data_IF_588389574334
#
_entry.id   IF_588389574334
#
_cell.length_a   1.000
_cell.length_b   1.000
_cell.length_c   1.000
_cell.angle_alpha   90.00
_cell.angle_beta   90.00
_cell.angle_gamma   90.00
#
_symmetry.space_group_name_H-M   'P 1'
#
loop_
_entity.id
_entity.type
_entity.pdbx_description
1 polymer ?
#
# COMPACT_ATOMS: atom_id res chain seq x y z
N UNK A 1 16.96 27.77 -31.47
CA UNK A 1 17.71 26.86 -30.56
C UNK A 1 18.17 26.89 -29.74
N UNK A 2 17.87 28.73 -28.80
CA UNK A 2 17.81 28.81 -27.22
C UNK A 2 16.95 28.53 -26.96
N UNK A 3 15.39 28.89 -26.79
CA UNK A 3 14.21 27.98 -26.69
C UNK A 3 14.29 26.48 -26.36
N UNK A 4 14.63 25.74 -26.99
CA UNK A 4 14.87 24.20 -26.82
C UNK A 4 16.29 23.89 -25.58
N UNK A 5 17.60 24.89 -25.82
CA UNK A 5 18.19 24.54 -24.32
C UNK A 5 17.19 24.95 -23.09
N UNK A 6 16.86 26.13 -23.29
CA UNK A 6 16.07 27.14 -22.19
C UNK A 6 14.70 25.76 -21.96
N UNK A 7 14.16 25.09 -22.77
CA UNK A 7 13.54 23.84 -21.84
C UNK A 7 13.90 23.09 -21.76
N UNK A 8 14.99 22.17 -22.14
CA UNK A 8 15.74 20.93 -21.50
C UNK A 8 16.28 21.63 -20.44
N UNK A 9 17.12 22.54 -20.17
CA UNK A 9 17.22 22.56 -18.78
C UNK A 9 16.54 23.02 -17.26
N UNK A 10 15.27 23.53 -18.36
CA UNK A 10 13.96 24.15 -17.12
C UNK A 10 13.72 22.38 -16.66
N UNK A 11 13.53 21.31 -17.98
CA UNK A 11 13.04 19.77 -17.87
C UNK A 11 14.23 19.25 -16.85
N UNK A 12 15.68 18.89 -16.70
CA UNK A 12 16.45 18.47 -16.26
C UNK A 12 16.50 19.45 -14.66
N UNK A 13 16.42 20.66 -14.90
CA UNK A 13 16.92 21.27 -13.20
C UNK A 13 15.42 20.54 -12.39
N UNK A 14 14.09 20.46 -13.26
CA UNK A 14 12.49 20.43 -12.49
C UNK A 14 12.92 18.39 -11.85
N UNK A 15 13.49 17.45 -12.80
CA UNK A 15 13.96 16.29 -12.87
C UNK A 15 14.18 15.92 -11.50
N UNK A 16 15.78 16.87 -11.69
CA UNK A 16 16.97 17.06 -10.75
C UNK A 16 16.25 17.17 -8.99
N UNK A 17 15.63 18.32 -9.08
CA UNK A 17 14.81 18.87 -7.87
C UNK A 17 13.88 17.56 -7.44
N UNK A 18 13.08 17.08 -8.25
CA UNK A 18 11.96 16.51 -8.21
C UNK A 18 12.62 14.48 -7.40
N UNK A 19 13.81 14.47 -8.50
CA UNK A 19 14.47 13.11 -7.74
C UNK A 19 15.08 13.70 -5.98
N UNK A 20 15.61 14.63 -5.41
CA UNK A 20 15.86 15.38 -4.32
C UNK A 20 15.17 15.06 -3.82
N UNK A 21 13.77 15.21 -3.94
CA UNK A 21 12.20 15.98 -3.18
C UNK A 21 12.29 14.09 -2.79
N UNK A 22 12.54 13.02 -3.39
CA UNK A 22 12.25 11.70 -3.28
C UNK A 22 13.05 11.45 -2.40
N UNK A 23 13.81 11.76 -2.60
CA UNK A 23 15.38 11.37 -1.78
C UNK A 23 15.42 11.51 -0.60
N UNK A 24 14.84 12.77 0.22
CA UNK A 24 14.87 13.73 1.46
C UNK A 24 13.41 13.05 2.07
N UNK A 25 12.22 13.36 1.40
CA UNK A 25 10.83 13.30 1.93
C UNK A 25 10.42 11.70 1.77
N UNK A 26 11.44 11.08 0.99
CA UNK A 26 10.58 9.28 1.17
C UNK A 26 11.21 7.89 0.78
N UNK A 27 12.66 8.93 1.37
CA UNK A 27 14.11 7.89 1.67
C UNK A 27 14.21 7.15 0.45
N UNK A 28 13.63 7.67 -0.29
CA UNK A 28 13.89 7.50 -2.14
C UNK A 28 13.03 6.59 -3.05
N UNK A 29 11.79 6.10 -2.12
CA UNK A 29 10.96 5.90 -2.63
C UNK A 29 9.41 6.64 -3.55
N UNK A 30 9.24 6.82 -4.54
CA UNK A 30 8.31 7.67 -5.36
C UNK A 30 7.01 6.92 -4.72
N UNK A 31 5.87 7.62 -4.27
CA UNK A 31 4.37 7.70 -3.80
C UNK A 31 4.16 7.13 -4.86
N UNK A 32 3.54 6.15 -5.26
CA UNK A 32 2.67 5.27 -6.74
C UNK A 32 1.55 5.19 -6.25
N UNK A 33 0.40 5.66 -6.68
CA UNK A 33 -0.33 5.32 -6.15
C UNK A 33 -0.99 3.95 -6.86
N UNK A 34 -1.85 3.31 -6.13
CA UNK A 34 -2.16 1.46 -6.78
C UNK A 34 -3.95 1.81 -7.88
N UNK A 35 -3.50 1.15 -9.24
CA UNK A 35 -4.43 1.43 -10.18
C UNK A 35 -5.75 1.29 -9.69
N UNK A 36 -7.02 1.85 -10.17
CA UNK A 36 -8.24 2.31 -9.84
C UNK A 36 -9.07 0.52 -10.36
N UNK A 37 -8.39 -0.48 -11.17
CA UNK A 37 -8.83 -1.77 -10.94
C UNK A 37 -8.36 -2.77 -10.41
N UNK A 38 -7.64 -2.21 -9.98
CA UNK A 38 -6.51 -3.02 -8.62
C UNK A 38 -7.06 -2.46 -7.14
N UNK A 39 -7.74 -1.66 -7.30
CA UNK A 39 -7.94 -1.31 -5.89
C UNK A 39 -9.33 -2.04 -5.68
N UNK A 40 -10.21 -2.15 -6.80
CA UNK A 40 -11.33 -2.37 -6.99
C UNK A 40 -11.57 -4.15 -6.67
N UNK A 41 -10.73 -4.50 -7.23
CA UNK A 41 -10.65 -5.95 -7.06
C UNK A 41 -10.32 -6.14 -5.34
N UNK A 42 -8.86 -5.63 -5.43
CA UNK A 42 -8.71 -5.71 -3.75
C UNK A 42 -9.31 -5.90 -2.75
N UNK A 43 -10.39 -4.60 -2.80
CA UNK A 43 -11.66 -4.61 -2.13
C UNK A 43 -12.60 -5.87 -1.74
N UNK A 44 -12.97 -5.89 -3.01
CA UNK A 44 -13.67 -7.24 -3.10
C UNK A 44 -13.22 -8.18 -2.29
N UNK A 45 -11.75 -8.82 -2.89
CA UNK A 45 -11.42 -9.83 -1.96
C UNK A 45 -11.01 -9.54 -0.57
N UNK A 46 -10.93 -8.65 0.02
CA UNK A 46 -10.80 -8.26 1.68
C UNK A 46 -12.16 -8.84 1.85
N UNK A 47 -13.24 -8.02 0.97
CA UNK A 47 -15.22 -8.21 2.04
C UNK A 47 -15.13 -10.08 1.45
N UNK A 48 -14.67 -10.36 0.22
CA UNK A 48 -14.81 -11.97 0.37
C UNK A 48 -13.89 -12.82 1.96
N UNK A 49 -13.23 -12.63 1.90
CA UNK A 49 -12.35 -13.12 2.92
C UNK A 49 -12.88 -13.16 4.34
N UNK A 50 -13.03 -11.60 4.50
CA UNK A 50 -13.96 -11.61 5.85
C UNK A 50 -15.24 -11.80 5.64
N UNK A 51 -16.05 -12.35 5.02
CA UNK A 51 -17.16 -13.13 4.91
C UNK A 51 -17.03 -14.32 4.92
N UNK A 52 -16.49 -14.88 4.14
CA UNK A 52 -15.19 -16.74 4.19
C UNK A 52 -14.90 -16.66 6.14
N UNK A 53 -14.43 -16.09 6.35
CA UNK A 53 -14.26 -16.17 7.84
C UNK A 53 -15.08 -15.89 8.92
N UNK A 54 -16.61 -15.63 8.66
CA UNK A 54 -17.47 -14.98 9.55
C UNK A 54 -16.75 -13.98 10.61
N UNK A 55 -16.02 -13.28 10.59
CA UNK A 55 -15.39 -12.23 11.77
C UNK A 55 -16.19 -11.52 12.08
N UNK A 56 -16.80 -10.49 12.81
CA UNK A 56 -17.27 -9.79 13.64
C UNK A 56 -16.38 -8.66 13.20
N UNK A 57 -15.38 -8.51 13.70
CA UNK A 57 -14.11 -7.64 13.53
C UNK A 57 -13.39 -7.82 12.18
N UNK A 58 -12.66 -6.97 11.56
CA UNK A 58 -11.46 -7.45 10.82
C UNK A 58 -10.58 -6.34 10.51
N UNK A 59 -9.68 -6.60 10.91
CA UNK A 59 -8.55 -5.55 10.94
C UNK A 59 -7.64 -5.74 9.68
N UNK A 60 -7.36 -4.42 8.74
CA UNK A 60 -6.96 -4.22 7.68
C UNK A 60 -5.16 -3.40 7.62
N UNK A 61 -4.12 -4.04 7.45
CA UNK A 61 -3.47 -3.41 7.74
C UNK A 61 -3.06 -2.17 6.12
N UNK A 62 -2.56 -1.45 5.62
CA UNK A 62 -2.31 -0.92 4.01
C UNK A 62 -0.73 -0.18 5.05
N UNK A 63 0.30 -1.49 4.39
CA UNK A 63 1.76 -1.26 4.67
C UNK A 63 2.63 -0.37 3.82
N UNK A 64 2.72 0.75 3.95
CA UNK A 64 3.24 1.78 3.14
C UNK A 64 2.23 2.82 2.92
N UNK A 65 1.45 3.02 3.26
CA UNK A 65 0.15 3.45 2.71
C UNK A 65 -0.26 5.06 2.04
N UNK A 66 1.56 5.80 2.14
CA UNK A 66 1.52 6.98 1.00
C UNK A 66 0.23 7.91 1.53
N UNK A 67 -0.17 8.84 0.48
CA UNK A 67 -1.26 9.17 0.57
C UNK A 67 -2.36 8.97 0.78
N UNK A 68 -2.62 7.89 1.55
CA UNK A 68 -4.02 6.81 2.23
C UNK A 68 -4.64 6.68 0.94
N UNK A 69 -4.80 6.84 -0.25
CA UNK A 69 -5.52 6.88 -0.99
C UNK A 69 -6.33 5.04 -1.21
N UNK A 70 -5.60 4.59 -0.88
CA UNK A 70 -5.95 2.96 -0.66
C UNK A 70 -7.18 2.32 0.56
N UNK A 71 -6.50 3.25 1.79
CA UNK A 71 -6.62 3.09 3.06
C UNK A 71 -8.00 3.65 3.12
N UNK A 72 -8.25 4.78 2.72
CA UNK A 72 -9.61 5.15 2.71
C UNK A 72 -10.31 4.85 1.87
N UNK A 73 -10.45 4.49 0.43
CA UNK A 73 -11.13 3.18 -0.51
C UNK A 73 -12.01 2.04 0.78
N UNK A 74 -10.73 1.58 1.18
CA UNK A 74 -11.02 0.33 1.93
C UNK A 74 -11.90 0.41 3.11
N UNK A 75 -11.80 1.97 3.65
CA UNK A 75 -12.08 2.05 5.13
C UNK A 75 -13.77 2.29 4.21
N UNK A 76 -13.75 3.11 3.77
CA UNK A 76 -15.38 3.44 2.88
C UNK A 76 -16.12 2.02 2.27
N UNK A 77 -15.40 1.42 2.12
CA UNK A 77 -16.13 0.35 1.65
C UNK A 77 -16.65 -0.96 2.69
N UNK A 78 -15.97 -0.98 3.75
CA UNK A 78 -15.99 -2.10 4.91
C UNK A 78 -15.91 -1.57 5.60
N UNK A 79 -17.30 -0.71 6.40
CA UNK A 79 -17.13 0.34 7.40
C UNK A 79 -17.06 -0.58 8.65
N UNK A 80 -17.43 -1.85 8.37
CA UNK A 80 -17.59 -2.57 9.70
C UNK A 80 -15.46 -3.46 10.31
N UNK A 81 -14.62 -2.73 8.55
CA UNK A 81 -13.23 -3.05 9.56
C UNK A 81 -12.39 -1.80 10.36
N UNK A 82 -11.77 -2.10 11.00
CA UNK A 82 -10.69 -1.46 11.84
C UNK A 82 -9.65 -1.52 10.25
N UNK A 83 -9.22 0.05 9.86
CA UNK A 83 -8.63 -0.36 8.53
C UNK A 83 -7.06 0.95 8.94
N UNK A 84 -6.03 0.21 9.25
CA UNK A 84 -5.19 1.15 9.50
C UNK A 84 -3.72 1.36 8.38
N UNK A 85 -3.55 2.57 7.97
CA UNK A 85 -2.63 2.98 6.99
C UNK A 85 -1.10 3.05 7.97
N UNK A 86 -0.07 2.44 7.84
CA UNK A 86 1.27 2.68 8.10
C UNK A 86 2.27 3.36 7.41
N UNK A 87 2.98 4.56 7.60
CA UNK A 87 3.44 5.06 6.90
C UNK A 87 4.49 6.10 7.37
N UNK A 88 5.33 6.09 7.35
CA UNK A 88 6.67 6.94 7.47
C UNK A 88 6.68 8.23 7.37
N UNK A 89 6.38 8.76 6.13
CA UNK A 89 6.23 10.04 5.70
C UNK A 89 5.50 11.02 6.73
N UNK A 90 5.98 12.08 7.34
CA UNK A 90 5.10 12.97 8.10
C UNK A 90 3.91 13.61 7.33
N UNK A 91 4.35 14.06 6.06
CA UNK A 91 3.70 14.88 5.15
C UNK A 91 2.35 14.10 4.91
N UNK A 92 2.83 12.47 4.09
CA UNK A 92 1.76 11.51 3.86
C UNK A 92 0.41 11.10 5.06
N UNK A 93 1.02 11.49 6.23
CA UNK A 93 0.11 11.20 7.16
C UNK A 93 -0.87 12.64 7.45
N UNK A 94 0.16 13.57 7.61
CA UNK A 94 -0.72 14.92 8.00
C UNK A 94 -1.78 15.00 6.66
N UNK A 95 -1.51 14.72 5.74
CA UNK A 95 -2.55 15.13 4.28
C UNK A 95 -3.58 13.73 4.34
N UNK A 96 -3.17 12.33 4.62
CA UNK A 96 -4.11 11.76 5.36
C UNK A 96 -4.90 11.77 5.98
N UNK A 97 -4.42 12.21 7.41
CA UNK A 97 -5.37 12.76 8.55
C UNK A 97 -6.51 13.63 7.90
N UNK A 98 -5.86 14.74 7.44
CA UNK A 98 -6.75 15.67 6.57
C UNK A 98 -7.94 15.29 5.88
N UNK A 99 -7.97 14.60 4.94
CA UNK A 99 -8.54 13.44 4.37
C UNK A 99 -9.26 12.73 4.61
N UNK A 100 -8.95 11.59 5.50
CA UNK A 100 -9.93 10.86 6.52
C UNK A 100 -11.01 11.83 7.25
N UNK A 101 -10.65 12.93 8.35
CA UNK A 101 -11.58 14.08 8.59
C UNK A 101 -12.50 14.69 7.72
N UNK A 102 -11.76 14.90 6.35
CA UNK A 102 -12.99 15.35 5.26
C UNK A 102 -14.21 14.37 5.10
N UNK A 103 -13.60 12.97 4.98
CA UNK A 103 -14.93 12.19 4.32
C UNK A 103 -15.14 11.47 5.63
N UNK A 104 -15.09 11.34 6.95
CA UNK A 104 -16.32 11.37 8.36
C UNK A 104 -15.38 9.25 8.28
N UNK A 105 -14.09 9.08 7.72
CA UNK A 105 -14.07 7.36 8.25
C UNK A 105 -13.87 7.35 9.60
N UNK A 106 -14.83 6.67 10.30
CA UNK A 106 -13.94 6.52 11.88
C UNK A 106 -13.95 5.43 11.92
N UNK A 107 -13.72 4.46 11.35
CA UNK A 107 -12.66 2.96 10.58
C UNK A 107 -11.77 2.94 10.91
N UNK A 108 -11.17 4.46 10.53
CA UNK A 108 -9.69 4.46 9.50
C UNK A 108 -8.65 5.03 10.73
N UNK A 109 -7.61 4.26 11.04
CA UNK A 109 -6.21 5.15 11.61
C UNK A 109 -5.33 5.49 10.58
N UNK A 110 -4.28 6.50 10.88
CA UNK A 110 -3.21 6.42 10.32
C UNK A 110 -2.27 6.48 11.06
N UNK A 111 -1.17 5.71 11.16
CA UNK A 111 0.13 6.11 12.31
C UNK A 111 1.37 6.45 11.41
N UNK A 112 2.11 7.06 11.86
CA UNK A 112 3.50 7.57 11.43
C UNK A 112 4.13 6.87 12.60
N UNK A 113 4.86 5.79 11.10
CA UNK A 113 5.78 4.26 11.77
C UNK A 113 6.16 4.19 10.68
N UNK A 114 7.81 3.42 10.72
CA UNK A 114 8.48 2.18 10.02
C UNK A 114 7.94 0.87 10.27
N UNK A 115 7.44 0.85 9.11
CA UNK A 115 6.18 -0.77 9.17
C UNK A 115 7.87 -1.65 9.14
N UNK A 116 8.74 -1.59 8.94
CA UNK A 116 9.42 -2.62 9.59
C UNK A 116 9.83 -2.74 11.12
N UNK A 117 9.57 -1.73 11.76
CA UNK A 117 9.53 -1.87 13.29
C UNK A 117 7.81 -1.71 14.09
N UNK A 118 6.88 -1.48 12.72
CA UNK A 118 5.43 -1.76 13.49
C UNK A 118 5.26 -3.37 13.71
N UNK A 119 4.39 -3.64 14.79
CA UNK A 119 3.67 -4.72 14.97
C UNK A 119 2.61 -4.72 13.90
N UNK A 120 2.08 -5.86 13.11
CA UNK A 120 1.10 -6.60 12.37
C UNK A 120 0.54 -7.60 13.23
N UNK A 121 0.66 -8.10 14.32
CA UNK A 121 0.19 -9.70 14.83
C UNK A 121 -1.11 -9.63 14.80
N UNK A 122 -2.09 -8.07 14.90
CA UNK A 122 -3.37 -8.37 15.17
C UNK A 122 -4.05 -8.49 13.94
N UNK A 123 -3.21 -8.41 12.82
CA UNK A 123 -3.89 -8.26 11.40
C UNK A 123 -4.38 -9.55 11.14
N UNK A 124 -5.72 -8.93 10.49
CA UNK A 124 -6.37 -10.50 9.73
C UNK A 124 -6.13 -9.85 8.48
N UNK A 125 -5.74 -8.95 7.91
CA UNK A 125 -5.40 -8.61 6.06
C UNK A 125 -4.24 -7.64 6.67
N UNK A 126 -3.29 -7.75 5.33
CA UNK A 126 -2.57 -6.78 4.90
C UNK A 126 -1.75 -6.47 3.89
N UNK A 127 -2.13 -5.36 3.09
CA UNK A 127 -1.68 -5.09 1.85
C UNK A 127 -0.73 -4.32 1.81
N UNK A 128 -0.44 -5.23 0.51
CA UNK A 128 1.71 -4.43 0.64
C UNK A 128 1.65 -3.66 -0.98
N UNK A 129 2.26 -2.61 -1.10
CA UNK A 129 2.42 -1.98 -2.57
C UNK A 129 3.89 -1.20 -2.59
N UNK A 130 5.20 -1.93 -2.10
CA UNK A 130 6.04 -1.80 -1.86
C UNK A 130 7.23 -1.76 -2.87
N UNK A 131 8.37 -1.37 -3.41
CA UNK A 131 9.73 -1.48 -4.29
C UNK A 131 10.00 -2.78 -4.16
N UNK A 132 10.43 -3.53 -5.25
CA UNK A 132 10.83 -4.76 -5.43
C UNK A 132 12.60 -4.99 -4.85
N UNK A 133 12.90 -3.80 -4.28
CA UNK A 133 14.08 -4.04 -3.81
C UNK A 133 13.64 -4.32 -1.95
N UNK A 134 12.61 -4.24 -1.94
CA UNK A 134 12.04 -4.45 -0.14
C UNK A 134 11.13 -5.77 -0.07
N UNK A 135 10.99 -6.33 -1.34
CA UNK A 135 10.17 -7.52 -1.70
C UNK A 135 10.97 -8.92 -0.45
N UNK A 136 11.94 -8.90 -0.53
CA UNK A 136 12.42 -9.79 0.59
C UNK A 136 12.68 -10.11 1.89
N UNK A 137 12.70 -8.32 2.40
CA UNK A 137 12.83 -7.93 4.30
C UNK A 137 11.07 -8.09 4.40
N UNK A 138 10.35 -7.58 3.35
CA UNK A 138 8.94 -7.12 3.66
C UNK A 138 8.32 -8.96 4.04
N UNK A 139 8.36 -9.73 2.91
CA UNK A 139 8.44 -10.99 3.05
C UNK A 139 8.70 -11.96 4.56
N UNK A 140 10.18 -11.37 4.86
CA UNK A 140 10.64 -12.10 5.81
C UNK A 140 9.94 -11.48 7.30
N UNK A 141 9.39 -9.87 7.08
CA UNK A 141 8.99 -9.74 8.29
C UNK A 141 7.46 -9.36 8.33
N UNK A 142 6.35 -9.90 7.43
CA UNK A 142 5.56 -10.67 8.02
C UNK A 142 5.53 -12.14 7.91
N UNK A 143 6.15 -12.61 7.48
CA UNK A 143 6.59 -14.01 8.07
C UNK A 143 6.58 -14.36 9.64
N UNK A 144 7.29 -13.55 9.97
CA UNK A 144 7.53 -13.40 11.62
C UNK A 144 6.98 -12.88 12.18
N UNK A 145 6.22 -12.06 11.86
CA UNK A 145 5.22 -11.38 12.78
C UNK A 145 3.40 -11.22 12.34
N UNK A 146 3.01 -12.50 11.06
CA UNK A 146 1.82 -12.44 10.80
C UNK A 146 0.95 -13.73 11.58
N UNK A 147 -0.44 -13.77 12.14
CA UNK A 147 -0.41 -15.40 12.95
C UNK A 147 -0.81 -15.96 11.83
N UNK A 148 -0.94 -17.64 11.64
CA UNK A 148 -1.71 -18.12 10.50
C UNK A 148 -3.43 -17.74 9.88
N UNK A 149 -3.05 -18.26 8.57
CA UNK A 149 -4.25 -17.48 8.04
C UNK A 149 -4.53 -16.17 7.77
N UNK A 150 -3.67 -15.22 8.07
CA UNK A 150 -3.58 -13.95 7.97
C UNK A 150 -4.07 -13.41 6.44
N UNK A 151 -4.66 -13.12 5.79
CA UNK A 151 -4.52 -12.96 4.04
C UNK A 151 -3.28 -11.33 4.27
N UNK A 152 -2.73 -11.59 2.77
CA UNK A 152 -1.38 -10.82 2.67
C UNK A 152 -1.60 -10.50 1.08
N UNK A 153 -1.85 -9.07 0.80
CA UNK A 153 -1.78 -9.19 -1.02
C UNK A 153 -0.61 -8.16 -1.10
N UNK A 154 0.45 -8.33 -2.28
CA UNK A 154 1.10 -7.70 -3.00
C UNK A 154 1.09 -7.29 -4.22
N UNK A 155 0.84 -6.15 -4.56
CA UNK A 155 1.13 -5.57 -6.01
C UNK A 155 1.98 -5.11 -6.50
N UNK A 156 1.82 -5.56 -7.69
CA UNK A 156 2.44 -5.74 -9.12
C UNK A 156 4.09 -6.82 -8.45
N UNK A 157 4.60 -6.89 -7.55
CA UNK A 157 5.68 -7.74 -7.28
C UNK A 157 5.52 -8.98 -6.40
N UNK A 158 5.83 -10.09 -6.64
CA UNK A 158 5.59 -11.01 -5.36
C UNK A 158 6.41 -11.03 -4.33
N UNK A 159 6.15 -11.27 -2.93
CA UNK A 159 6.62 -11.50 -1.55
C UNK A 159 7.83 -12.43 -1.96
N UNK A 160 8.75 -12.33 -1.33
CA UNK A 160 10.48 -13.20 -1.16
C UNK A 160 9.98 -13.95 0.31
N UNK A 161 11.19 -14.38 0.61
CA UNK A 161 11.42 -14.89 2.24
C UNK A 161 10.43 -15.91 2.38
N UNK A 162 10.25 -16.79 1.62
CA UNK A 162 9.11 -17.87 1.36
C UNK A 162 7.61 -17.97 1.44
N UNK A 163 7.54 -16.62 0.55
CA UNK A 163 6.12 -16.72 0.61
C UNK A 163 5.61 -17.23 -1.18
N UNK A 164 4.50 -18.12 -0.96
CA UNK A 164 4.46 -18.90 -2.54
C UNK A 164 2.74 -17.95 -2.58
N UNK A 165 2.47 -17.59 -3.74
CA UNK A 165 1.54 -16.85 -4.03
C UNK A 165 0.30 -18.07 -4.51
N UNK A 166 -0.58 -18.21 -3.28
CA UNK A 166 -1.94 -19.35 -4.14
C UNK A 166 -2.39 -18.50 -5.48
N UNK A 167 -2.50 -16.70 -5.12
CA UNK A 167 -3.28 -16.32 -6.97
C UNK A 167 -2.48 -15.32 -7.50
N UNK A 168 -2.34 -15.54 -8.31
CA UNK A 168 -2.17 -14.25 -9.13
C UNK A 168 -2.94 -13.67 -10.15
N UNK A 169 -3.93 -12.44 -9.30
CA UNK A 169 -4.93 -11.95 -10.15
C UNK A 169 -4.61 -11.17 -11.32
N UNK A 170 -4.94 -10.96 -12.64
CA UNK A 170 -5.10 -10.08 -13.52
C UNK A 170 -5.78 -8.93 -13.35
N UNK A 171 -5.47 -7.50 -13.46
CA UNK A 171 -6.24 -6.98 -13.58
C UNK A 171 -6.04 -6.41 -15.08
N UNK A 172 -7.40 -5.81 -15.71
CA UNK A 172 -7.54 -4.82 -16.60
C UNK A 172 -7.35 -3.21 -16.53
N UNK A 173 -5.71 -2.46 -16.69
CA UNK A 173 -5.49 -1.40 -16.19
C UNK A 173 -5.13 -0.46 -17.73
N UNK A 174 -5.16 0.66 -17.55
CA UNK A 174 -4.17 1.55 -18.21
C UNK A 174 -2.36 1.61 -17.99
N UNK A 175 -2.26 1.83 -16.77
CA UNK A 175 -1.44 1.81 -15.69
C UNK A 175 -0.70 0.36 -16.44
N UNK A 176 0.21 0.70 -17.41
CA UNK A 176 1.28 -0.31 -17.76
C UNK A 176 1.96 -1.43 -17.43
N UNK A 177 2.26 -0.90 -15.93
CA UNK A 177 3.48 -1.63 -14.71
C UNK A 177 2.45 -2.03 -13.79
N UNK A 178 1.24 -1.85 -13.83
CA UNK A 178 -0.03 -2.38 -12.90
C UNK A 178 -0.75 -3.61 -12.89
N UNK A 179 -0.60 -4.29 -13.56
CA UNK A 179 -1.22 -5.43 -14.69
C UNK A 179 -2.03 -6.71 -13.69
N UNK A 180 -1.47 -6.78 -12.38
CA UNK A 180 -1.53 -7.94 -11.53
C UNK A 180 -1.02 -7.62 -9.73
N UNK A 181 -1.54 -8.14 -8.72
CA UNK A 181 -1.32 -8.43 -7.56
C UNK A 181 -1.43 -10.05 -7.19
N UNK A 182 -0.67 -10.25 -6.04
CA UNK A 182 -0.28 -11.46 -5.65
C UNK A 182 -0.95 -11.65 -4.31
N UNK A 183 -1.85 -13.10 -4.63
CA UNK A 183 -2.30 -13.37 -2.94
C UNK A 183 -1.93 -14.41 -2.26
N UNK A 184 -1.99 -14.48 -0.75
CA UNK A 184 -1.12 -15.28 0.41
C UNK A 184 -1.89 -15.41 1.37
N UNK A 185 -1.78 -16.44 1.71
CA UNK A 185 -2.14 -16.62 3.30
C UNK A 185 -1.51 -17.01 4.15
N UNK A 186 -0.95 -17.10 5.06
CA UNK A 186 -0.23 -17.09 6.39
C UNK A 186 0.22 -18.34 6.51
N UNK A 187 1.26 -19.55 6.12
CA UNK A 187 0.66 -20.51 6.84
C UNK A 187 0.96 -21.08 8.37
#
# INVERSE_FOLDING_TARGET
MEIFKTVLFCVAAFLLLWNVYILIFNKGVPNIRTAPAIRKRLIALLKEDMAARGLATYTIYDMGSGNGLLTREIAAAIPTARVIGVEFSKQCIEWSNMMKKRKGLANLEYRQADFFEHDFSDADAVVVYLSVYEKGRVGEKLMKNLRPGTLVTSNRFPLGGGWEAEQKVKTFTLYPFQKYFYVYHKA
#
